data_IF_178587500359
#
_entry.id   IF_178587500359
#
_cell.length_a   1.000
_cell.length_b   1.000
_cell.length_c   1.000
_cell.angle_alpha   90.00
_cell.angle_beta   90.00
_cell.angle_gamma   90.00
#
_symmetry.space_group_name_H-M   'P 1'
#
loop_
_entity.id
_entity.type
_entity.pdbx_description
1 polymer ?
#
# COMPACT_ATOMS: atom_id res chain seq x y z
N UNK A 1 2.30 13.36 -23.32
CA UNK A 1 2.88 13.86 -24.35
C UNK A 1 2.75 12.23 -25.26
N UNK A 2 2.86 12.46 -26.16
CA UNK A 2 2.91 10.93 -27.24
C UNK A 2 3.83 10.46 -26.88
N UNK A 3 3.57 9.24 -26.88
CA UNK A 3 5.11 8.45 -26.19
C UNK A 3 6.10 8.25 -27.01
N UNK A 4 6.18 8.51 -28.40
CA UNK A 4 7.48 8.69 -29.07
C UNK A 4 8.21 10.11 -28.92
N UNK A 5 7.58 11.02 -28.86
CA UNK A 5 7.98 12.43 -28.36
C UNK A 5 8.48 12.72 -26.90
N UNK A 6 7.63 11.80 -26.37
CA UNK A 6 8.17 11.50 -24.58
C UNK A 6 9.33 11.08 -24.51
N UNK A 7 9.82 9.98 -25.12
CA UNK A 7 11.58 9.41 -25.45
C UNK A 7 12.21 10.20 -25.96
N UNK A 8 12.00 10.56 -26.92
CA UNK A 8 12.61 11.28 -27.79
C UNK A 8 13.48 12.46 -27.11
N UNK A 9 12.21 13.26 -26.49
CA UNK A 9 12.92 14.72 -25.86
C UNK A 9 13.93 13.88 -24.60
N UNK A 10 13.87 12.73 -24.03
CA UNK A 10 15.22 12.84 -22.87
C UNK A 10 14.92 13.18 -21.76
N UNK A 11 14.03 14.27 -21.29
CA UNK A 11 14.27 15.29 -20.14
C UNK A 11 13.81 14.72 -18.87
N UNK A 12 14.39 15.28 -18.11
CA UNK A 12 13.90 15.36 -16.76
C UNK A 12 11.89 15.91 -16.95
N UNK A 13 11.42 15.23 -16.20
CA UNK A 13 9.63 14.81 -15.89
C UNK A 13 9.70 14.99 -14.42
N UNK A 14 9.14 16.65 -13.84
CA UNK A 14 9.32 17.06 -12.17
C UNK A 14 7.79 16.58 -12.19
N UNK A 15 7.73 16.21 -11.18
CA UNK A 15 5.60 16.57 -10.23
C UNK A 15 5.82 17.36 -9.52
N UNK A 16 5.20 18.76 -9.87
CA UNK A 16 5.65 19.63 -9.36
C UNK A 16 4.76 19.79 -8.55
N UNK A 17 4.68 20.34 -7.25
CA UNK A 17 4.17 20.54 -6.05
C UNK A 17 2.78 21.66 -6.90
N UNK A 18 1.59 21.31 -6.03
CA UNK A 18 0.40 21.66 -6.39
C UNK A 18 -0.11 21.83 -5.19
N UNK A 19 -0.85 23.04 -4.19
CA UNK A 19 -1.19 23.76 -3.70
C UNK A 19 -2.68 23.20 -3.09
N UNK A 20 -3.48 22.59 -4.82
CA UNK A 20 -4.56 22.25 -4.91
C UNK A 20 -4.59 20.52 -4.64
N UNK A 21 -3.60 19.97 -5.29
CA UNK A 21 -3.62 18.88 -4.52
C UNK A 21 -3.03 18.76 -2.44
N UNK A 22 -2.42 19.62 -2.25
CA UNK A 22 -2.02 19.67 -1.12
C UNK A 22 -3.53 19.62 -0.25
N UNK A 23 -4.47 20.52 -1.00
CA UNK A 23 -6.00 20.54 0.03
C UNK A 23 -6.60 19.11 -0.24
N UNK A 24 -6.43 18.32 -0.64
CA UNK A 24 -7.18 17.11 -1.32
C UNK A 24 -7.46 16.13 -0.22
N UNK A 25 -8.88 16.15 0.00
CA UNK A 25 -9.12 15.00 1.77
C UNK A 25 -9.34 13.70 0.86
N UNK A 26 -9.40 12.85 0.75
CA UNK A 26 -9.59 11.17 0.45
C UNK A 26 -10.96 11.13 0.99
N UNK A 27 -11.89 10.98 -0.01
CA UNK A 27 -13.19 10.85 0.84
C UNK A 27 -14.15 12.08 1.17
N UNK A 28 -13.40 13.62 0.73
CA UNK A 28 -14.17 14.83 1.38
C UNK A 28 -15.79 14.51 1.33
N UNK A 29 -15.99 14.00 -0.42
CA UNK A 29 -17.25 14.82 -0.84
C UNK A 29 -18.47 13.51 -0.09
N UNK A 30 -17.86 12.23 -0.02
CA UNK A 30 -18.48 11.11 1.05
C UNK A 30 -18.60 12.00 2.35
N UNK A 31 -18.31 12.52 2.99
CA UNK A 31 -17.58 12.84 4.27
C UNK A 31 -18.74 13.91 4.14
N UNK A 32 -19.09 15.20 3.13
CA UNK A 32 -19.98 15.59 3.33
C UNK A 32 -21.60 15.60 2.79
N UNK A 33 -21.65 14.44 1.86
CA UNK A 33 -22.72 13.74 1.11
C UNK A 33 -22.60 12.41 0.96
N UNK A 34 -22.69 11.61 1.86
CA UNK A 34 -22.51 9.85 2.03
C UNK A 34 -23.81 9.84 0.99
N UNK A 35 -25.06 10.09 0.59
CA UNK A 35 -26.16 9.73 -0.41
C UNK A 35 -25.94 9.76 -1.89
N UNK A 36 -24.99 11.37 -1.91
CA UNK A 36 -24.89 11.60 -3.30
C UNK A 36 -23.47 11.30 -3.91
N UNK A 37 -22.71 11.05 -2.66
CA UNK A 37 -21.38 10.39 -3.01
C UNK A 37 -21.09 8.99 -2.66
N UNK A 38 -21.81 7.78 -2.33
CA UNK A 38 -21.84 6.98 -2.40
C UNK A 38 -20.68 5.88 -2.46
N UNK A 39 -20.04 4.92 -1.03
CA UNK A 39 -18.73 4.37 -2.15
C UNK A 39 -18.94 3.42 -2.58
N UNK A 40 -18.03 2.45 -3.06
CA UNK A 40 -18.64 1.11 -4.41
C UNK A 40 -18.52 -0.20 -3.38
N UNK A 41 -19.40 0.18 -2.08
CA UNK A 41 -19.31 -0.87 -1.20
C UNK A 41 -20.88 -1.54 -1.57
N UNK A 42 -21.37 -2.31 -1.12
CA UNK A 42 -22.59 -2.48 -0.85
C UNK A 42 -23.86 -1.79 -0.37
N UNK A 43 -23.29 -1.71 1.04
CA UNK A 43 -24.37 -0.24 1.23
C UNK A 43 -23.79 1.00 1.17
N UNK A 44 -22.66 1.38 0.19
CA UNK A 44 -22.80 2.57 -0.24
C UNK A 44 -21.72 3.62 1.20
N UNK A 45 -21.19 3.26 2.28
CA UNK A 45 -20.52 3.16 3.28
C UNK A 45 -19.31 2.56 3.38
N UNK A 46 -18.63 3.07 4.18
CA UNK A 46 -17.31 2.76 4.94
C UNK A 46 -18.00 1.58 6.16
N UNK A 47 -17.66 -0.05 5.41
CA UNK A 47 -18.42 -1.30 6.13
C UNK A 47 -17.14 -2.08 7.10
N UNK A 48 -17.45 -1.23 8.17
CA UNK A 48 -16.75 -1.91 9.26
C UNK A 48 -16.76 -3.74 9.78
N UNK A 49 -17.94 -4.03 8.97
CA UNK A 49 -18.48 -5.22 9.28
C UNK A 49 -18.83 -5.34 7.36
N UNK A 50 -18.61 -6.55 6.83
CA UNK A 50 -18.94 -7.24 5.97
C UNK A 50 -19.72 -8.25 5.63
N UNK A 51 -20.81 -8.46 5.43
CA UNK A 51 -21.96 -9.41 5.14
C UNK A 51 -21.74 -9.92 3.89
N UNK A 52 -20.97 -9.72 3.36
CA UNK A 52 -20.09 -10.62 2.19
C UNK A 52 -19.18 -11.81 2.72
N UNK A 53 -18.18 -11.20 3.55
CA UNK A 53 -16.99 -11.49 3.81
C UNK A 53 -17.76 -12.82 4.96
N UNK A 54 -18.68 -12.70 5.45
CA UNK A 54 -19.38 -13.23 6.27
C UNK A 54 -20.01 -14.37 5.65
N UNK A 55 -20.86 -13.95 4.01
CA UNK A 55 -21.45 -15.42 3.49
C UNK A 55 -20.28 -16.44 2.77
N UNK A 56 -18.95 -16.14 2.97
CA UNK A 56 -17.81 -16.80 2.38
C UNK A 56 -17.82 -17.66 3.31
N UNK A 57 -17.79 -17.52 5.07
CA UNK A 57 -17.36 -18.54 5.54
C UNK A 57 -15.73 -19.13 6.06
N UNK A 58 -14.95 -17.59 5.69
CA UNK A 58 -13.45 -17.88 5.78
C UNK A 58 -12.82 -17.98 7.14
N UNK A 59 -12.53 -18.67 7.78
CA UNK A 59 -11.61 -18.87 9.00
C UNK A 59 -10.49 -18.06 9.15
N UNK A 60 -9.49 -17.48 8.19
CA UNK A 60 -8.69 -16.90 8.08
C UNK A 60 -8.87 -15.57 7.70
N UNK A 61 -10.45 -15.22 7.41
CA UNK A 61 -10.64 -13.33 6.95
C UNK A 61 -12.26 -13.45 7.65
N UNK A 62 -12.41 -13.01 8.38
CA UNK A 62 -13.41 -12.97 9.19
C UNK A 62 -13.92 -11.37 8.79
N UNK A 63 -15.60 -11.45 8.82
CA UNK A 63 -16.23 -10.08 8.28
C UNK A 63 -16.09 -8.38 9.16
N UNK A 64 -15.00 -8.73 10.16
CA UNK A 64 -14.77 -7.53 10.66
C UNK A 64 -13.45 -7.72 11.29
N UNK A 65 -12.60 -6.64 11.86
CA UNK A 65 -10.93 -6.96 12.04
C UNK A 65 -10.78 -7.36 13.16
N UNK A 66 -9.76 -8.41 13.02
CA UNK A 66 -10.24 -9.63 14.67
C UNK A 66 -8.96 -9.63 14.49
N UNK A 67 -8.18 -9.96 15.40
CA UNK A 67 -6.87 -10.66 15.54
C UNK A 67 -6.55 -12.22 15.11
N UNK A 68 -5.69 -12.64 14.81
CA UNK A 68 -5.67 -13.75 13.56
C UNK A 68 -4.18 -13.73 14.40
N UNK A 69 -3.53 -15.21 14.75
CA UNK A 69 -2.37 -15.32 15.08
C UNK A 69 -1.24 -16.03 13.78
N UNK A 70 -0.39 -15.33 13.56
CA UNK A 70 0.69 -15.53 12.45
C UNK A 70 1.23 -17.14 12.86
N UNK A 71 1.07 -18.00 11.53
CA UNK A 71 1.82 -19.57 11.93
C UNK A 71 3.09 -19.55 12.35
N UNK A 72 4.15 -18.26 12.04
CA UNK A 72 5.33 -18.24 12.47
C UNK A 72 5.50 -16.51 12.96
N UNK A 73 6.05 -16.35 14.19
CA UNK A 73 6.37 -15.02 14.82
C UNK A 73 6.98 -15.29 16.11
N UNK A 74 7.56 -13.74 16.65
CA UNK A 74 7.97 -14.11 17.82
C UNK A 74 7.03 -14.67 18.96
N UNK A 75 5.90 -14.80 19.54
CA UNK A 75 5.57 -15.27 20.09
C UNK A 75 5.57 -16.99 20.17
N UNK A 76 5.81 -16.97 19.07
CA UNK A 76 5.64 -19.21 18.78
C UNK A 76 7.61 -19.46 18.45
N UNK A 77 8.37 -18.13 18.68
CA UNK A 77 10.04 -18.07 18.21
C UNK A 77 10.21 -18.97 19.57
N UNK A 78 11.83 -19.87 19.19
CA UNK A 78 12.51 -20.40 20.24
C UNK A 78 13.69 -19.32 20.98
N UNK A 79 14.12 -19.07 21.84
CA UNK A 79 14.76 -18.55 22.35
C UNK A 79 15.97 -17.82 21.38
N UNK A 80 16.56 -18.95 20.66
CA UNK A 80 17.23 -18.83 20.11
C UNK A 80 17.22 -18.71 18.01
N UNK A 81 16.09 -18.25 17.99
CA UNK A 81 15.35 -17.71 16.67
C UNK A 81 15.08 -16.50 16.37
N UNK A 82 15.50 -15.86 15.20
CA UNK A 82 15.18 -14.80 15.10
C UNK A 82 14.10 -14.25 14.08
N UNK A 83 13.70 -13.13 13.77
CA UNK A 83 12.85 -12.72 12.91
C UNK A 83 13.83 -12.28 11.90
N UNK A 84 13.55 -12.34 10.40
CA UNK A 84 14.35 -11.66 9.78
C UNK A 84 13.09 -10.86 8.88
N UNK A 85 13.84 -9.65 8.84
CA UNK A 85 13.21 -8.11 8.42
C UNK A 85 13.32 -8.19 7.13
N UNK A 86 12.75 -8.46 6.09
CA UNK A 86 13.11 -7.96 4.84
C UNK A 86 12.22 -6.53 4.25
N UNK A 87 12.39 -5.45 5.24
CA UNK A 87 11.84 -4.47 4.42
C UNK A 87 12.83 -3.76 3.36
N UNK A 88 11.88 -2.82 2.18
CA UNK A 88 12.31 -1.90 1.61
C UNK A 88 13.92 -1.69 1.22
N UNK A 89 14.64 -1.77 0.56
CA UNK A 89 16.16 -0.73 1.05
C UNK A 89 16.36 0.68 0.30
N UNK A 90 16.55 1.30 0.92
CA UNK A 90 16.59 2.32 1.17
C UNK A 90 17.52 3.12 -0.51
N UNK A 91 18.12 2.55 -1.06
CA UNK A 91 18.59 2.83 -2.15
C UNK A 91 18.74 1.81 -3.40
N UNK A 92 17.57 1.04 -3.51
CA UNK A 92 16.99 0.49 -4.69
C UNK A 92 15.83 0.70 -4.72
N UNK A 93 15.11 0.42 -5.96
CA UNK A 93 13.73 0.20 -6.34
C UNK A 93 13.16 -1.24 -6.43
N UNK A 94 13.22 -1.99 -5.29
CA UNK A 94 13.60 -3.52 -5.30
C UNK A 94 14.58 -4.29 -5.54
N UNK A 95 14.70 -5.33 -6.46
CA UNK A 95 15.92 -5.59 -7.56
C UNK A 95 16.55 -4.28 -8.11
N UNK A 96 16.09 -3.29 -8.91
CA UNK A 96 16.44 -2.47 -10.08
C UNK A 96 17.49 -1.84 -9.12
N UNK A 97 19.12 -1.70 -10.03
CA UNK A 97 20.40 -0.80 -9.32
C UNK A 97 20.63 -1.58 -8.33
N UNK A 98 20.46 -2.91 -8.33
CA UNK A 98 21.41 -3.66 -7.51
C UNK A 98 22.84 -3.84 -8.31
N UNK A 99 23.17 -3.78 -9.28
CA UNK A 99 24.17 -3.71 -10.04
C UNK A 99 25.05 -2.02 -10.23
N UNK A 100 24.10 -1.29 -9.84
CA UNK A 100 25.18 0.00 -9.82
C UNK A 100 26.47 -0.07 -8.77
N UNK A 101 26.89 1.20 -9.27
CA UNK A 101 28.02 1.67 -8.28
C UNK A 101 27.74 2.30 -6.87
N UNK A 102 26.48 2.45 -6.85
CA UNK A 102 25.79 3.09 -5.81
C UNK A 102 25.85 1.91 -4.56
N UNK A 103 25.22 0.60 -5.35
CA UNK A 103 25.65 -1.04 -4.03
C UNK A 103 27.26 -0.82 -3.17
N UNK A 104 28.24 -0.10 -3.55
CA UNK A 104 29.24 0.17 -2.81
C UNK A 104 29.17 0.68 -1.56
N UNK A 105 27.87 1.56 -0.99
CA UNK A 105 27.67 2.71 -0.32
C UNK A 105 26.85 1.54 0.97
N UNK A 106 26.50 0.86 0.73
CA UNK A 106 25.30 -0.17 1.56
C UNK A 106 25.33 -2.22 1.84
N UNK A 107 26.08 -2.44 0.73
CA UNK A 107 26.09 -3.51 0.50
C UNK A 107 27.57 -4.32 1.45
N UNK A 108 26.99 -5.01 2.64
CA UNK A 108 28.42 -5.76 4.04
C UNK A 108 28.45 -6.98 2.95
#
# INVERSE_FOLDING_TARGET
PMFNAFWQQNKLIEMRRSEKNEQYIRYGDFRADPVKNALGTPSGKIEIYSRTLEKFGYKDCPAHPTWLAPDEWKGTADEKQLQLLTAHPAHRLHSQLNYAELRKKYAV
#
